data_IF_683171832714
#
_entry.id   IF_683171832714
#
_cell.length_a   1.000
_cell.length_b   1.000
_cell.length_c   1.000
_cell.angle_alpha   90.00
_cell.angle_beta   90.00
_cell.angle_gamma   90.00
#
_symmetry.space_group_name_H-M   'P 1'
#
loop_
_entity.id
_entity.type
_entity.pdbx_description
1 polymer ?
#
# COMPACT_ATOMS: atom_id res chain seq x y z
N UNK A 1 -21.15 26.03 14.26
CA UNK A 1 -21.18 25.61 13.07
C UNK A 1 -20.37 26.70 12.11
N UNK A 2 -20.92 28.13 12.02
CA UNK A 2 -19.69 28.89 11.55
C UNK A 2 -18.78 29.03 11.89
N UNK A 3 -18.47 29.00 13.58
CA UNK A 3 -16.95 29.31 14.10
C UNK A 3 -16.14 27.56 13.04
N UNK A 4 -16.78 26.57 13.93
CA UNK A 4 -16.13 25.42 13.17
C UNK A 4 -15.70 24.77 11.92
N UNK A 5 -16.69 25.88 11.18
CA UNK A 5 -16.26 25.57 9.87
C UNK A 5 -15.07 26.45 9.47
N UNK A 6 -14.87 27.88 9.66
CA UNK A 6 -13.48 28.44 10.09
C UNK A 6 -12.33 28.19 10.62
N UNK A 7 -12.67 27.15 11.74
CA UNK A 7 -11.40 26.65 12.51
C UNK A 7 -11.29 25.44 11.45
N UNK A 8 -11.83 24.60 10.65
CA UNK A 8 -11.57 23.62 10.03
C UNK A 8 -11.23 24.05 8.66
N UNK A 9 -11.35 25.30 7.65
CA UNK A 9 -10.35 25.71 6.65
C UNK A 9 -9.40 26.23 7.08
N UNK A 10 -9.35 26.69 8.04
CA UNK A 10 -8.04 27.31 8.94
C UNK A 10 -6.87 25.74 9.34
N UNK A 11 -7.33 25.05 9.30
CA UNK A 11 -6.49 23.60 9.83
C UNK A 11 -6.61 23.09 8.38
N UNK A 12 -7.41 23.14 7.14
CA UNK A 12 -6.71 22.71 5.86
C UNK A 12 -5.93 23.84 5.51
N UNK A 13 -6.15 24.92 5.16
CA UNK A 13 -4.58 25.88 4.68
C UNK A 13 -3.34 25.53 5.23
N UNK A 14 -3.60 25.30 6.30
CA UNK A 14 -2.08 24.94 7.27
C UNK A 14 -1.84 23.16 7.17
N UNK A 15 -2.08 23.10 6.54
CA UNK A 15 -2.10 21.04 6.01
C UNK A 15 -1.58 21.69 4.98
N UNK A 16 -2.32 22.27 4.08
CA UNK A 16 -1.22 22.37 2.24
C UNK A 16 -0.32 23.19 2.50
N UNK A 17 -0.15 24.18 3.14
CA UNK A 17 1.28 24.58 3.48
C UNK A 17 2.66 24.15 3.79
N UNK A 18 2.01 23.36 4.86
CA UNK A 18 2.86 22.00 5.83
C UNK A 18 2.94 21.16 4.62
N UNK A 19 2.35 20.66 3.57
CA UNK A 19 2.30 19.32 2.28
C UNK A 19 2.94 20.39 1.24
N UNK A 20 3.00 21.17 1.18
CA UNK A 20 4.23 21.81 -0.17
C UNK A 20 5.23 22.04 0.69
N UNK A 21 5.81 22.21 2.01
CA UNK A 21 6.76 22.20 2.30
C UNK A 21 7.71 20.67 2.61
N UNK A 22 6.57 19.91 2.66
CA UNK A 22 6.95 18.79 2.71
C UNK A 22 7.15 18.13 1.38
N UNK A 23 6.62 18.24 0.24
CA UNK A 23 6.73 18.23 -1.89
C UNK A 23 8.27 18.86 -1.59
N UNK A 24 8.56 19.99 -1.18
CA UNK A 24 9.59 20.41 -1.59
C UNK A 24 10.84 19.71 -1.27
N UNK A 25 10.63 19.14 0.33
CA UNK A 25 12.02 18.50 1.00
C UNK A 25 11.86 17.26 0.46
N UNK A 26 11.19 16.86 -0.24
CA UNK A 26 10.97 15.07 -0.76
C UNK A 26 11.88 15.55 -2.09
N UNK A 27 11.86 16.29 -3.11
CA UNK A 27 12.26 16.73 -4.28
C UNK A 27 13.71 16.67 -3.80
N UNK A 28 14.45 17.24 -2.97
CA UNK A 28 15.76 17.44 -2.93
C UNK A 28 16.57 16.13 -1.82
N UNK A 29 15.54 15.41 -2.11
CA UNK A 29 16.05 13.66 -2.20
C UNK A 29 17.09 13.76 -0.35
N UNK A 30 17.61 14.17 0.45
CA UNK A 30 18.28 14.53 1.68
C UNK A 30 17.57 14.64 2.59
N UNK A 31 16.16 15.14 2.36
CA UNK A 31 15.45 15.52 3.39
C UNK A 31 14.12 14.40 3.43
N UNK A 32 14.32 13.22 3.07
CA UNK A 32 12.75 12.18 2.99
C UNK A 32 12.78 11.79 4.36
N UNK A 33 13.70 12.19 5.70
CA UNK A 33 12.54 11.89 6.82
C UNK A 33 12.08 13.19 7.14
N UNK A 34 12.67 14.16 6.92
CA UNK A 34 12.14 15.66 7.19
C UNK A 34 10.81 16.00 6.41
N UNK A 35 10.38 15.43 5.33
CA UNK A 35 9.49 15.52 4.64
C UNK A 35 8.47 14.42 5.06
N UNK A 36 8.87 13.24 5.43
CA UNK A 36 8.06 12.30 6.47
C UNK A 36 7.20 13.10 7.61
N UNK A 37 8.49 13.52 8.50
CA UNK A 37 7.93 14.37 10.19
C UNK A 37 6.54 15.48 9.33
N UNK A 38 6.92 16.35 8.09
CA UNK A 38 5.91 17.17 7.46
C UNK A 38 4.44 16.94 7.21
N UNK A 39 4.59 15.52 6.35
CA UNK A 39 3.10 14.83 6.44
C UNK A 39 2.75 14.50 7.25
N UNK A 40 3.31 13.79 8.20
CA UNK A 40 2.67 13.10 9.21
C UNK A 40 1.86 14.71 9.90
N UNK A 41 3.29 15.66 10.20
CA UNK A 41 1.79 16.87 10.62
C UNK A 41 0.92 17.29 10.02
N UNK A 42 0.62 17.20 8.70
CA UNK A 42 -0.45 17.80 7.99
C UNK A 42 -1.30 17.02 8.27
N UNK A 43 -1.37 15.78 8.73
CA UNK A 43 -2.19 14.46 9.21
C UNK A 43 -2.73 14.74 9.96
N UNK A 44 -1.73 15.15 11.10
CA UNK A 44 -2.80 15.40 12.43
C UNK A 44 -3.33 16.62 12.53
N UNK A 45 -2.87 17.86 12.02
CA UNK A 45 -3.51 18.99 11.57
C UNK A 45 -5.15 18.15 11.02
N UNK A 46 -5.27 17.78 10.18
CA UNK A 46 -6.55 17.24 9.80
C UNK A 46 -7.91 16.24 10.75
N UNK A 47 -6.51 15.34 11.07
CA UNK A 47 -6.97 14.45 11.99
C UNK A 47 -8.44 14.51 12.83
N UNK A 48 -8.28 15.77 13.78
CA UNK A 48 -9.13 15.80 14.84
C UNK A 48 -11.17 16.15 13.93
N UNK A 49 -10.83 16.86 12.53
CA UNK A 49 -11.93 16.68 11.56
C UNK A 49 -12.15 15.37 11.12
N UNK A 50 -11.23 14.79 10.26
CA UNK A 50 -11.35 13.30 9.30
C UNK A 50 -11.97 12.41 10.58
N UNK A 51 -12.07 12.34 11.67
CA UNK A 51 -12.47 11.29 12.65
C UNK A 51 -13.79 11.43 13.09
N UNK A 52 -14.38 13.02 12.36
CA UNK A 52 -16.15 13.21 12.79
C UNK A 52 -16.66 12.82 11.95
N UNK A 53 -17.77 11.89 11.92
CA UNK A 53 -18.96 11.25 10.98
C UNK A 53 -19.68 12.08 9.93
N UNK A 54 -19.73 13.42 10.49
CA UNK A 54 -20.26 14.60 10.01
C UNK A 54 -19.45 15.83 8.89
N UNK A 55 -18.23 15.50 8.97
CA UNK A 55 -17.43 16.28 8.18
C UNK A 55 -18.43 16.79 7.04
N UNK A 56 -18.46 15.73 6.17
CA UNK A 56 -19.14 15.79 4.94
C UNK A 56 -20.45 17.24 5.12
N UNK A 57 -21.42 17.02 6.11
CA UNK A 57 -22.75 18.03 6.55
C UNK A 57 -22.47 19.20 6.84
N UNK A 58 -21.31 19.50 7.67
CA UNK A 58 -20.33 21.04 8.12
C UNK A 58 -20.26 21.42 6.84
N UNK A 59 -20.01 21.14 5.81
CA UNK A 59 -18.88 21.35 4.78
C UNK A 59 -19.64 22.43 3.96
N UNK A 60 -21.11 22.08 3.60
CA UNK A 60 -22.16 22.49 3.05
C UNK A 60 -21.45 22.73 1.13
N UNK A 61 -20.61 22.62 1.02
CA UNK A 61 -20.48 22.05 -0.61
C UNK A 61 -19.11 21.53 -0.54
N UNK A 62 -19.39 20.26 -0.51
CA UNK A 62 -17.96 18.85 -0.08
C UNK A 62 -16.98 18.70 -1.58
N UNK A 63 -16.80 19.70 -2.21
CA UNK A 63 -15.96 19.30 -3.50
C UNK A 63 -14.66 19.68 -3.22
N UNK A 64 -14.25 21.09 -3.05
CA UNK A 64 -13.36 21.66 -3.22
C UNK A 64 -12.31 21.12 -1.75
N UNK A 65 -12.67 20.59 -0.68
CA UNK A 65 -11.71 20.70 0.28
C UNK A 65 -11.35 19.29 0.84
N UNK A 66 -12.02 18.01 -0.25
CA UNK A 66 -11.68 16.66 -0.78
C UNK A 66 -10.05 16.53 -0.86
N UNK A 67 -9.62 17.50 -1.77
CA UNK A 67 -8.48 17.37 -2.85
C UNK A 67 -7.18 17.03 -1.56
N UNK A 68 -6.75 17.95 -0.67
CA UNK A 68 -6.01 18.70 0.22
C UNK A 68 -5.86 17.36 1.26
N UNK A 69 -6.93 16.80 1.78
CA UNK A 69 -7.43 15.44 2.55
C UNK A 69 -6.79 14.80 1.79
N UNK A 70 -6.94 14.42 0.67
CA UNK A 70 -6.59 13.03 0.19
C UNK A 70 -5.43 12.99 -0.32
N UNK A 71 -4.89 14.47 -0.95
CA UNK A 71 -3.40 14.64 -0.99
C UNK A 71 -2.08 14.41 -0.05
N UNK A 72 -2.63 14.84 1.15
CA UNK A 72 -2.32 14.57 2.54
C UNK A 72 -1.78 13.35 2.89
N UNK A 73 -3.07 12.51 2.88
CA UNK A 73 -3.29 10.94 2.96
C UNK A 73 -2.23 10.46 1.91
N UNK A 74 -2.25 10.70 0.90
CA UNK A 74 -1.78 9.85 -0.35
C UNK A 74 -0.59 10.26 -0.04
N UNK A 75 0.03 11.50 -0.20
CA UNK A 75 1.76 11.41 0.25
C UNK A 75 2.20 10.97 1.42
N UNK A 76 1.43 10.76 2.68
CA UNK A 76 1.87 10.53 3.57
C UNK A 76 2.14 8.97 3.46
N UNK A 77 1.08 8.41 2.66
CA UNK A 77 1.14 6.91 2.31
C UNK A 77 2.38 6.12 1.76
N UNK A 78 3.36 7.13 0.86
CA UNK A 78 4.37 6.99 -0.12
C UNK A 78 6.13 6.89 0.92
N UNK A 79 5.47 7.60 2.22
CA UNK A 79 6.86 7.82 3.25
C UNK A 79 7.17 6.80 4.03
N UNK A 80 5.96 5.84 3.98
CA UNK A 80 6.16 4.78 5.22
C UNK A 80 7.19 3.69 4.61
N UNK A 81 7.56 3.85 3.26
CA UNK A 81 8.30 3.03 2.59
C UNK A 81 9.78 3.19 2.75
N UNK A 82 9.89 4.10 2.53
CA UNK A 82 11.37 4.51 2.46
C UNK A 82 12.27 4.30 3.90
N UNK A 83 11.48 4.21 4.95
CA UNK A 83 12.80 3.96 6.32
C UNK A 83 12.82 2.94 7.32
N UNK A 84 14.01 2.65 7.89
CA UNK A 84 14.10 1.73 8.95
C UNK A 84 13.45 1.25 9.58
N UNK A 85 13.41 -0.05 9.40
CA UNK A 85 12.31 -1.82 9.56
C UNK A 85 10.84 -1.15 9.91
N UNK A 86 10.06 -0.79 8.86
CA UNK A 86 8.45 -0.25 8.70
C UNK A 86 8.32 -2.01 10.05
N UNK A 87 7.14 -1.77 10.89
CA UNK A 87 6.77 -3.01 10.92
C UNK A 87 4.93 -3.17 10.20
N UNK A 88 4.97 -4.33 10.09
CA UNK A 88 3.84 -4.35 9.42
C UNK A 88 2.34 -3.92 9.85
N UNK A 89 2.57 -3.26 10.59
CA UNK A 89 1.13 -2.72 11.30
C UNK A 89 1.57 -0.91 11.10
N UNK A 90 2.58 -0.90 10.72
CA UNK A 90 2.72 0.99 9.79
C UNK A 90 2.64 0.58 8.48
N UNK A 91 2.69 -0.23 7.52
CA UNK A 91 2.03 -0.25 6.51
C UNK A 91 0.40 -0.58 6.21
N UNK A 92 -0.60 -1.17 7.29
CA UNK A 92 -1.48 -1.49 7.40
C UNK A 92 -1.61 -0.19 7.84
N UNK A 93 -1.35 0.68 8.01
CA UNK A 93 -1.79 2.51 8.77
C UNK A 93 -2.74 3.14 7.22
N UNK A 94 -0.88 2.81 6.14
CA UNK A 94 -1.21 2.93 5.39
C UNK A 94 -2.35 2.80 4.07
N UNK A 95 -2.64 1.47 4.13
CA UNK A 95 -4.10 1.30 3.95
C UNK A 95 -4.75 1.81 4.26
N UNK A 96 -5.23 1.52 5.34
CA UNK A 96 -6.19 2.26 6.59
C UNK A 96 -6.07 4.31 5.60
N UNK A 97 -4.69 4.86 5.27
CA UNK A 97 -5.40 6.36 4.30
C UNK A 97 -5.60 5.90 3.20
N UNK A 98 -5.16 5.20 2.43
CA UNK A 98 -5.55 4.94 1.01
C UNK A 98 -7.23 4.36 1.31
N UNK A 99 -7.79 3.39 1.99
CA UNK A 99 -9.13 3.07 2.23
C UNK A 99 -9.83 4.56 2.25
N UNK A 100 -9.30 5.55 2.66
CA UNK A 100 -10.40 6.99 2.89
C UNK A 100 -10.06 7.75 2.03
N UNK A 101 -8.71 7.35 0.93
CA UNK A 101 -9.37 8.05 -0.07
C UNK A 101 -10.08 7.65 -1.17
N UNK A 102 -10.43 6.14 -1.18
CA UNK A 102 -10.96 5.48 -2.17
C UNK A 102 -12.69 5.39 -2.34
N UNK A 103 -12.66 5.44 -0.67
CA UNK A 103 -14.28 6.19 0.13
C UNK A 103 -14.87 7.08 -0.57
N UNK A 104 -14.03 8.69 -0.93
CA UNK A 104 -14.74 9.65 -1.80
C UNK A 104 -14.12 9.57 -3.34
N UNK A 105 -12.92 8.85 -3.42
CA UNK A 105 -12.78 8.38 -5.31
C UNK A 105 -12.14 6.95 -5.55
N UNK A 106 -13.48 6.48 -5.64
CA UNK A 106 -13.05 5.29 -6.30
C UNK A 106 -12.15 4.80 -7.17
N UNK A 107 -11.95 5.35 -8.08
CA UNK A 107 -11.19 5.19 -9.07
C UNK A 107 -10.08 6.02 -9.27
N UNK A 108 -9.92 6.58 -7.86
CA UNK A 108 -8.12 7.06 -7.68
C UNK A 108 -7.12 6.39 -7.93
N UNK A 109 -6.67 6.03 -9.60
CA UNK A 109 -5.73 4.90 -9.41
C UNK A 109 -4.38 5.01 -9.05
N UNK A 110 -3.95 6.22 -8.37
CA UNK A 110 -2.90 6.23 -7.48
C UNK A 110 -2.84 5.68 -6.03
N UNK A 111 -4.42 5.78 -5.73
CA UNK A 111 -4.50 5.53 -4.22
C UNK A 111 -4.66 3.78 -4.17
N UNK A 112 -5.45 3.47 -5.44
CA UNK A 112 -5.35 2.27 -5.33
C UNK A 112 -4.05 1.38 -5.66
N UNK A 113 -3.10 1.68 -6.68
CA UNK A 113 -1.67 1.47 -6.58
C UNK A 113 -0.90 1.30 -4.93
N UNK A 114 -0.61 2.74 -4.51
CA UNK A 114 -0.34 2.49 -3.46
C UNK A 114 -0.50 1.81 -2.15
N UNK A 115 -1.86 1.05 -2.60
CA UNK A 115 -2.40 0.62 -1.60
C UNK A 115 -2.02 -0.55 -1.89
N UNK A 116 -2.08 -1.14 -3.39
CA UNK A 116 -0.97 -2.47 -3.12
C UNK A 116 0.46 -2.40 -2.90
N UNK A 117 1.16 -1.51 -2.37
CA UNK A 117 2.24 -1.34 -2.38
C UNK A 117 2.50 -1.35 -1.25
N UNK A 118 1.43 -0.62 -0.68
CA UNK A 118 1.74 -1.06 1.45
C UNK A 118 1.09 -2.60 1.29
N UNK A 119 0.05 -3.41 0.78
CA UNK A 119 0.48 -4.86 1.04
C UNK A 119 0.96 -5.54 0.51
N UNK A 120 1.77 -5.46 -0.54
CA UNK A 120 3.11 -5.54 -0.80
C UNK A 120 4.56 -5.52 0.43
N UNK A 121 4.44 -4.43 0.87
CA UNK A 121 5.24 -4.70 1.73
C UNK A 121 4.69 -4.96 3.51
N UNK A 122 3.51 -5.13 3.47
CA UNK A 122 3.32 -6.28 4.97
C UNK A 122 3.30 -7.61 4.75
N UNK A 123 3.63 -7.92 3.30
CA UNK A 123 3.81 -8.81 2.89
C UNK A 123 2.80 -9.70 2.76
N UNK A 124 1.48 -8.64 2.74
CA UNK A 124 0.04 -9.40 2.34
C UNK A 124 -0.04 -9.79 0.89
N UNK A 125 0.69 -10.78 0.11
CA UNK A 125 0.80 -10.64 -1.70
C UNK A 125 -0.49 -10.56 -2.60
N UNK A 126 -1.15 -11.40 -1.68
CA UNK A 126 -2.62 -12.08 -2.46
C UNK A 126 -3.56 -10.08 -2.41
N UNK A 127 -3.34 -9.86 -1.26
CA UNK A 127 -4.31 -8.43 -1.28
C UNK A 127 -3.55 -7.73 -2.20
N UNK A 128 -2.42 -7.24 -2.19
CA UNK A 128 -1.71 -6.84 -3.28
C UNK A 128 -1.82 -6.82 -4.46
N UNK A 129 -1.84 -7.93 -4.90
CA UNK A 129 -2.00 -8.48 -6.25
C UNK A 129 -3.22 -8.01 -6.56
N UNK A 130 -4.36 -8.30 -5.65
CA UNK A 130 -6.42 -7.82 -6.22
C UNK A 130 -6.03 -6.13 -6.57
N UNK A 131 -5.03 -5.63 -5.80
CA UNK A 131 -5.17 -4.42 -5.97
C UNK A 131 -4.39 -3.33 -7.31
N UNK A 132 -3.64 -4.09 -7.48
CA UNK A 132 -2.55 -4.15 -9.09
C UNK A 132 -3.45 -4.48 -9.81
N UNK A 133 -4.20 -5.51 -9.37
CA UNK A 133 -5.14 -5.62 -10.82
C UNK A 133 -6.12 -4.67 -11.06
N UNK A 134 -6.75 -4.13 -9.96
CA UNK A 134 -7.69 -2.92 -10.30
C UNK A 134 -7.11 -1.59 -10.61
N UNK A 135 -5.44 -1.39 -11.28
CA UNK A 135 -4.89 -0.42 -11.48
C UNK A 135 -4.10 -0.88 -12.54
N UNK A 136 -4.86 -1.36 -13.59
CA UNK A 136 -4.14 -1.88 -14.84
C UNK A 136 -3.46 -0.99 -15.89
N UNK A 137 -3.83 0.78 -15.58
CA UNK A 137 -3.07 1.82 -15.98
C UNK A 137 -2.17 2.30 -15.80
N UNK A 138 -1.41 1.73 -14.71
CA UNK A 138 -0.62 2.38 -14.12
C UNK A 138 0.37 1.15 -14.39
N UNK A 139 1.69 1.48 -15.20
CA UNK A 139 2.54 1.20 -15.74
C UNK A 139 3.56 -0.02 -14.79
N UNK A 140 3.64 0.58 -13.80
CA UNK A 140 4.65 -0.48 -12.70
C UNK A 140 4.02 -1.43 -12.16
N UNK A 141 2.02 -1.57 -12.21
CA UNK A 141 1.80 -2.30 -11.60
C UNK A 141 1.61 -3.64 -11.96
N UNK A 142 1.96 -3.94 -13.36
CA UNK A 142 2.13 -5.36 -13.81
C UNK A 142 3.14 -5.77 -13.48
N UNK A 143 4.09 -5.40 -13.77
CA UNK A 143 5.67 -5.96 -13.18
C UNK A 143 6.04 -6.15 -11.16
N UNK A 144 5.36 -4.76 -11.27
CA UNK A 144 4.52 -5.57 -9.41
C UNK A 144 3.48 -6.87 -8.78
N UNK A 145 2.77 -6.96 -10.17
CA UNK A 145 2.21 -7.94 -10.03
C UNK A 145 2.28 -9.46 -9.99
N UNK A 146 3.69 -9.62 -11.18
CA UNK A 146 4.31 -10.34 -11.38
C UNK A 146 5.76 -10.68 -10.27
N UNK A 147 6.02 -9.86 -9.15
CA UNK A 147 7.27 -9.71 -7.96
C UNK A 147 6.19 -10.56 -6.94
N UNK A 148 4.91 -9.86 -6.65
CA UNK A 148 4.00 -10.22 -5.56
C UNK A 148 4.01 -12.28 -5.91
N UNK A 149 3.16 -12.56 -7.06
CA UNK A 149 3.12 -13.57 -7.64
C UNK A 149 4.38 -14.47 -7.46
N UNK A 150 5.72 -14.15 -7.39
CA UNK A 150 6.94 -15.32 -7.13
C UNK A 150 7.07 -14.69 -5.95
N UNK A 151 7.01 -14.00 -5.25
CA UNK A 151 7.24 -14.24 -3.86
C UNK A 151 6.27 -15.14 -2.83
N UNK A 152 5.12 -14.72 -3.12
CA UNK A 152 4.05 -15.81 -2.96
C UNK A 152 4.09 -17.08 -3.02
N UNK A 153 4.39 -17.62 -3.71
CA UNK A 153 4.86 -18.85 -4.32
C UNK A 153 6.64 -19.06 -3.60
N UNK A 154 7.49 -18.62 -3.80
CA UNK A 154 8.62 -18.88 -2.66
C UNK A 154 8.19 -18.64 -0.99
N UNK A 155 7.15 -18.25 -0.63
CA UNK A 155 6.41 -18.03 0.60
C UNK A 155 6.31 -19.76 1.03
N UNK A 156 5.24 -20.16 -0.16
CA UNK A 156 4.25 -21.79 -0.24
C UNK A 156 5.59 -22.52 -0.02
N UNK A 157 6.61 -22.23 -0.62
CA UNK A 157 7.60 -23.42 -1.07
C UNK A 157 8.64 -23.44 0.06
N UNK A 158 8.47 -22.52 0.65
CA UNK A 158 9.27 -22.22 2.24
C UNK A 158 8.70 -22.75 3.76
N UNK A 159 7.13 -22.64 3.65
CA UNK A 159 6.30 -23.10 3.94
C UNK A 159 5.62 -24.54 4.35
N UNK A 160 6.02 -25.08 2.91
CA UNK A 160 6.15 -26.83 2.99
C UNK A 160 8.13 -27.05 3.10
N UNK A 161 8.58 -27.33 3.88
CA UNK A 161 9.25 -27.70 4.55
C UNK A 161 9.93 -29.17 3.26
N UNK A 162 10.84 -28.90 2.56
CA UNK A 162 11.17 -29.98 1.56
C UNK A 162 10.69 -31.56 1.50
N UNK A 163 9.38 -31.44 1.32
CA UNK A 163 8.78 -32.56 0.89
C UNK A 163 9.93 -33.27 0.05
N UNK A 164 10.89 -33.85 -0.30
CA UNK A 164 11.85 -34.42 -0.79
C UNK A 164 11.14 -35.37 -1.53
N UNK A 165 10.89 -35.74 -2.76
CA UNK A 165 9.93 -36.61 -3.24
C UNK A 165 10.00 -37.92 -2.70
N UNK A 166 9.07 -37.92 -1.96
CA UNK A 166 7.96 -39.43 -1.78
C UNK A 166 7.72 -39.55 -2.80
N UNK A 167 7.03 -39.05 -4.05
CA UNK A 167 6.58 -39.08 -5.61
C UNK A 167 7.21 -40.00 -5.91
N UNK A 168 8.50 -39.53 -6.26
CA UNK A 168 9.84 -39.91 -7.17
C UNK A 168 10.45 -41.28 -6.63
N UNK A 169 10.13 -41.75 -5.60
CA UNK A 169 10.68 -42.68 -4.80
C UNK A 169 9.86 -43.98 -5.21
N UNK A 170 8.78 -43.37 -5.29
CA UNK A 170 7.76 -45.01 -5.60
C UNK A 170 8.09 -45.31 -6.77
N UNK A 171 8.06 -44.73 -8.23
CA UNK A 171 7.69 -44.90 -9.19
C UNK A 171 9.37 -44.98 -9.22
N UNK A 172 10.24 -45.20 -8.84
CA UNK A 172 11.96 -45.55 -9.19
C UNK A 172 11.95 -47.12 -8.75
N UNK A 173 11.08 -46.74 -7.68
CA UNK A 173 10.85 -48.17 -6.56
C UNK A 173 9.99 -49.50 -7.82
N UNK A 174 9.05 -49.15 -8.42
CA UNK A 174 8.38 -49.75 -9.33
C UNK A 174 8.43 -50.31 -10.83
N UNK A 175 10.35 -49.62 -11.35
CA UNK A 175 10.75 -50.19 -12.55
C UNK A 175 11.65 -51.03 -11.70
N UNK A 176 11.19 -52.13 -11.95
CA UNK A 176 12.14 -53.25 -12.25
C UNK A 176 13.37 -53.69 -12.58
N UNK A 177 14.07 -54.21 -12.11
CA UNK A 177 15.52 -54.82 -12.92
C UNK A 177 15.24 -55.98 -14.40
N UNK A 178 14.26 -55.95 -14.77
CA UNK A 178 14.12 -57.19 -15.58
C UNK A 178 14.44 -56.99 -17.16
N UNK A 179 14.95 -55.78 -17.63
CA UNK A 179 15.52 -55.90 -18.66
C UNK A 179 16.60 -55.66 -19.42
N UNK A 180 17.79 -55.95 -18.39
CA UNK A 180 18.78 -56.49 -18.94
C UNK A 180 19.61 -58.05 -18.45
N UNK A 181 18.40 -58.98 -18.51
CA UNK A 181 18.46 -60.27 -18.61
C UNK A 181 18.44 -61.24 -19.87
N UNK A 182 18.31 -60.93 -20.74
CA UNK A 182 18.16 -61.58 -22.23
C UNK A 182 17.84 -60.98 -23.11
N UNK A 183 19.39 -60.84 -23.78
CA UNK A 183 19.40 -60.62 -25.35
C UNK A 183 20.24 -62.04 -25.89
N UNK A 184 20.06 -62.62 -26.86
CA UNK A 184 20.86 -63.13 -27.68
C UNK A 184 22.32 -63.40 -27.98
#
# INVERSE_FOLDING_TARGET
MQVEIADLRCALDKADEIKEKANEAYKQKEFRLYAMRLYHQAVLQIKGFVEKPNMAAMLGSPEEEKPVVNQVLQQSCCLHFEWTSPSTADYLRAVTYCDKVLASEPDNQKAIFRKGCAYKLAQKYEKAMEQFKQCPQNIQASALLEECRLKEKEEIRRGTPNCEPALLRKVFSNLTPDVFSNMP
#
